data_IF_413709201466
#
_entry.id   IF_413709201466
#
_cell.length_a   1.000
_cell.length_b   1.000
_cell.length_c   1.000
_cell.angle_alpha   90.00
_cell.angle_beta   90.00
_cell.angle_gamma   90.00
#
_symmetry.space_group_name_H-M   'P 1'
#
loop_
_entity.id
_entity.type
_entity.pdbx_description
1 polymer ?
#
# COMPACT_ATOMS: atom_id res chain seq x y z
N UNK A 1 -8.41 -8.04 -9.38
CA UNK A 1 -9.16 -7.38 -8.31
C UNK A 1 -8.73 -5.99 -7.73
N UNK A 2 -7.56 -6.14 -7.27
CA UNK A 2 -7.00 -4.67 -6.36
C UNK A 2 -6.79 -3.31 -7.50
N UNK A 3 -6.45 -3.59 -8.34
CA UNK A 3 -6.53 -2.20 -9.25
C UNK A 3 -7.82 -1.82 -9.60
N UNK A 4 -9.04 -2.40 -9.97
CA UNK A 4 -10.11 -2.07 -10.39
C UNK A 4 -10.88 -0.95 -9.16
N UNK A 5 -10.59 -2.19 -8.07
CA UNK A 5 -10.79 -1.62 -6.38
C UNK A 5 -10.40 -0.15 -6.45
N UNK A 6 -8.87 -0.06 -6.27
CA UNK A 6 -8.26 1.39 -6.15
C UNK A 6 -9.06 2.42 -7.44
N UNK A 7 -9.22 1.97 -8.38
CA UNK A 7 -9.54 2.81 -9.91
C UNK A 7 -10.87 3.57 -9.28
N UNK A 8 -12.36 2.59 -8.53
CA UNK A 8 -13.24 2.86 -8.50
C UNK A 8 -12.92 3.70 -6.69
N UNK A 9 -12.56 3.38 -6.19
CA UNK A 9 -12.16 4.31 -4.59
C UNK A 9 -11.89 6.18 -5.44
N UNK A 10 -10.52 5.80 -5.78
CA UNK A 10 -9.91 7.14 -6.16
C UNK A 10 -11.29 7.39 -6.93
N UNK A 11 -11.78 7.03 -8.25
CA UNK A 11 -13.28 8.10 -8.83
C UNK A 11 -14.44 8.48 -7.74
N UNK A 12 -14.68 7.24 -6.86
CA UNK A 12 -15.71 7.78 -6.32
C UNK A 12 -15.87 8.35 -5.36
N UNK A 13 -14.65 8.33 -4.41
CA UNK A 13 -14.28 9.34 -3.33
C UNK A 13 -13.46 10.15 -3.19
N UNK A 14 -12.77 10.35 -4.68
CA UNK A 14 -12.26 11.56 -4.89
C UNK A 14 -10.78 12.07 -3.70
N UNK A 15 -10.56 10.54 -3.17
CA UNK A 15 -9.55 10.63 -2.45
C UNK A 15 -7.84 10.93 -3.14
N UNK A 16 -7.16 11.78 -2.76
CA UNK A 16 -5.49 11.87 -3.43
C UNK A 16 -4.77 10.73 -3.04
N UNK A 17 -4.78 10.37 -2.02
CA UNK A 17 -3.96 8.73 -2.01
C UNK A 17 -4.38 7.28 -1.35
N UNK A 18 -4.02 6.57 -1.26
CA UNK A 18 -4.31 5.35 -0.56
C UNK A 18 -2.72 5.05 0.22
N UNK A 19 -3.08 4.62 1.88
CA UNK A 19 -2.11 3.73 2.00
C UNK A 19 -2.52 2.30 2.59
N UNK A 20 -1.22 2.04 2.49
CA UNK A 20 -0.90 0.46 2.78
C UNK A 20 -0.25 0.58 3.98
N UNK A 21 -0.57 -0.87 5.00
CA UNK A 21 0.38 -1.29 5.50
C UNK A 21 0.42 -2.77 5.94
N UNK A 22 1.82 -3.47 6.14
CA UNK A 22 2.52 -4.54 5.93
C UNK A 22 3.57 -4.96 6.81
N UNK A 23 3.79 -5.86 7.55
CA UNK A 23 4.78 -6.64 7.86
C UNK A 23 5.75 -6.46 6.87
N UNK A 24 7.39 -6.25 6.91
CA UNK A 24 8.45 -6.06 6.07
C UNK A 24 8.46 -7.14 5.54
N UNK A 25 8.12 -8.48 6.15
CA UNK A 25 8.74 -9.93 5.74
C UNK A 25 7.51 -10.73 4.83
N UNK A 26 6.32 -9.96 4.62
CA UNK A 26 5.27 -10.37 3.84
C UNK A 26 5.10 -10.18 2.49
N UNK A 27 6.62 -10.19 1.78
CA UNK A 27 7.00 -9.92 0.46
C UNK A 27 6.05 -10.73 -0.64
N UNK A 28 5.24 -11.27 -0.36
CA UNK A 28 3.96 -11.50 -1.36
C UNK A 28 3.02 -10.47 -1.18
N UNK A 29 2.26 -9.95 -0.14
CA UNK A 29 1.48 -8.66 -0.55
C UNK A 29 2.31 -7.59 -0.82
N UNK A 30 3.93 -7.03 -0.34
CA UNK A 30 4.74 -6.09 -0.70
C UNK A 30 4.53 -6.54 -2.78
N UNK A 31 4.89 -7.41 -2.88
CA UNK A 31 5.11 -7.49 -4.05
C UNK A 31 3.76 -7.25 -5.11
N UNK A 32 2.77 -7.45 -4.66
CA UNK A 32 1.29 -7.43 -5.47
C UNK A 32 0.72 -5.74 -4.81
N UNK A 33 0.90 -4.73 -3.59
CA UNK A 33 0.81 -3.51 -3.73
C UNK A 33 1.90 -2.51 -4.87
N UNK A 34 3.15 -3.09 -4.81
CA UNK A 34 4.10 -2.38 -5.90
C UNK A 34 3.65 -2.48 -7.31
N UNK A 35 2.90 -3.71 -7.77
CA UNK A 35 2.63 -4.02 -8.69
C UNK A 35 1.40 -3.08 -9.09
N UNK A 36 0.58 -2.76 -8.20
CA UNK A 36 -0.50 -1.98 -8.29
C UNK A 36 -0.38 -0.43 -8.33
N UNK A 37 1.14 -0.20 -7.66
CA UNK A 37 1.50 1.37 -8.42
C UNK A 37 1.69 2.08 -6.69
N UNK A 38 1.58 0.86 -5.62
CA UNK A 38 2.14 1.84 -4.21
C UNK A 38 3.73 1.56 -4.15
N UNK A 39 3.84 2.45 -3.80
CA UNK A 39 5.37 2.92 -3.42
C UNK A 39 5.77 2.73 -2.20
N UNK A 40 6.66 2.43 -1.53
CA UNK A 40 7.16 2.37 -0.43
C UNK A 40 7.41 3.58 0.23
N UNK A 41 7.22 4.27 1.33
CA UNK A 41 7.24 5.32 2.00
C UNK A 41 8.01 5.36 3.32
N UNK A 42 7.73 4.29 4.05
CA UNK A 42 8.72 4.42 5.52
C UNK A 42 8.62 2.90 5.72
N UNK A 43 9.87 2.77 6.83
CA UNK A 43 9.92 1.50 7.31
C UNK A 43 10.07 1.79 9.00
N UNK A 44 9.48 1.21 9.22
CA UNK A 44 9.70 1.59 10.89
C UNK A 44 9.37 -0.07 11.62
N UNK A 45 10.21 -0.03 12.93
CA UNK A 45 9.84 -1.50 14.19
C UNK A 45 8.82 -0.68 15.03
N UNK A 46 8.00 -1.77 15.40
CA UNK A 46 7.09 -1.87 16.37
C UNK A 46 7.21 -2.97 17.14
N UNK A 47 7.55 -3.25 18.35
CA UNK A 47 7.13 -3.86 19.58
C UNK A 47 8.66 -5.29 18.49
N UNK A 48 9.74 -4.79 18.46
CA UNK A 48 10.67 -5.91 17.17
C UNK A 48 10.34 -6.28 16.13
N UNK A 49 8.58 -6.01 15.46
CA UNK A 49 8.17 -6.42 14.20
C UNK A 49 8.83 -5.23 13.13
N UNK A 50 9.42 -5.52 12.17
CA UNK A 50 9.78 -4.66 10.83
C UNK A 50 8.49 -4.49 9.71
N UNK A 51 8.26 -3.52 9.51
CA UNK A 51 7.02 -3.26 9.14
C UNK A 51 6.82 -2.12 7.71
N UNK A 52 6.34 -1.74 6.81
CA UNK A 52 6.40 -0.91 5.59
C UNK A 52 5.14 0.07 5.55
N UNK A 53 5.33 1.22 5.45
CA UNK A 53 3.91 2.23 4.78
C UNK A 53 4.42 2.32 3.43
N UNK A 54 3.16 2.14 2.68
CA UNK A 54 3.15 1.94 1.42
C UNK A 54 1.93 2.87 0.70
N UNK A 55 1.80 3.85 0.18
CA UNK A 55 1.15 4.89 -0.38
C UNK A 55 1.53 4.98 -1.86
N UNK A 56 0.23 4.95 -2.43
CA UNK A 56 -0.67 5.12 -3.79
C UNK A 56 -1.27 6.62 -4.04
N UNK A 57 -0.73 7.44 -4.94
CA UNK A 57 -1.11 8.68 -5.59
C UNK A 57 -2.25 7.99 -6.20
N UNK A 58 -3.88 8.31 -6.41
CA UNK A 58 -4.65 8.99 -6.84
C UNK A 58 -4.67 9.73 -8.19
#
# INVERSE_FOLDING_TARGET
AVKKFIQSICALYHVKTIGAFTFAHNQASIKVLEKNGFVVMEEFEDDGMLSQYLQLEC
#
